data_IF_453969402373
#
_entry.id   IF_453969402373
#
_cell.length_a   1.000
_cell.length_b   1.000
_cell.length_c   1.000
_cell.angle_alpha   90.00
_cell.angle_beta   90.00
_cell.angle_gamma   90.00
#
_symmetry.space_group_name_H-M   'P 1'
#
loop_
_entity.id
_entity.type
_entity.pdbx_description
1 polymer ?
#
# COMPACT_ATOMS: atom_id res chain seq x y z
N UNK A 1 21.94 -24.89 11.29
CA UNK A 1 22.07 -23.29 11.22
C UNK A 1 20.43 -22.64 10.81
N UNK A 2 20.05 -21.69 11.40
CA UNK A 2 18.91 -20.57 11.22
C UNK A 2 19.84 -19.59 10.28
N UNK A 3 19.75 -19.59 9.12
CA UNK A 3 20.77 -18.00 8.65
C UNK A 3 19.41 -17.14 8.82
N UNK A 4 19.88 -16.43 9.55
CA UNK A 4 18.27 -15.09 9.93
C UNK A 4 19.33 -14.33 8.95
N UNK A 5 18.91 -13.97 8.07
CA UNK A 5 19.62 -12.52 7.51
C UNK A 5 18.78 -11.33 7.86
N UNK A 6 19.57 -11.14 8.88
CA UNK A 6 19.06 -9.52 9.58
C UNK A 6 19.55 -8.45 8.11
N UNK A 7 18.66 -8.01 7.58
CA UNK A 7 18.68 -6.83 7.12
C UNK A 7 18.69 -5.55 8.37
N UNK A 8 20.00 -5.82 8.35
CA UNK A 8 21.10 -4.33 9.25
C UNK A 8 19.88 -3.19 8.75
N UNK A 9 19.20 -2.79 9.88
CA UNK A 9 18.35 -1.27 10.04
C UNK A 9 19.41 -0.10 9.82
N UNK A 10 20.06 0.06 8.41
CA UNK A 10 20.87 1.14 8.64
C UNK A 10 19.74 2.46 8.84
N UNK A 11 20.75 2.82 9.88
CA UNK A 11 20.45 4.18 11.02
C UNK A 11 20.13 5.40 9.90
N UNK A 12 18.81 5.05 9.54
CA UNK A 12 18.03 6.58 8.47
C UNK A 12 18.27 7.78 9.31
N UNK A 13 19.31 8.00 8.48
CA UNK A 13 19.52 9.52 9.03
C UNK A 13 18.02 10.45 8.79
N UNK A 14 17.30 11.18 9.54
CA UNK A 14 15.96 11.60 8.67
C UNK A 14 14.72 10.78 9.48
N UNK A 15 13.50 11.24 9.63
CA UNK A 15 12.39 10.91 10.44
C UNK A 15 12.10 9.82 9.56
N UNK A 16 12.28 8.65 10.06
CA UNK A 16 11.58 7.06 9.32
C UNK A 16 10.97 6.66 10.13
N UNK A 17 9.67 5.75 9.80
CA UNK A 17 9.06 4.50 10.51
C UNK A 17 8.76 3.33 9.52
N UNK A 18 9.12 2.01 10.45
CA UNK A 18 8.83 0.94 9.91
C UNK A 18 7.51 0.67 10.12
N UNK A 19 6.79 -0.30 9.26
CA UNK A 19 5.71 -1.28 9.20
C UNK A 19 6.39 -2.38 9.43
N UNK A 20 5.85 -3.34 10.28
CA UNK A 20 6.37 -4.60 10.28
C UNK A 20 4.89 -5.41 9.44
N UNK A 21 5.17 -6.88 9.33
CA UNK A 21 4.04 -7.47 8.47
C UNK A 21 3.01 -7.18 9.94
N UNK A 22 3.08 -7.68 10.69
CA UNK A 22 1.83 -7.77 11.66
C UNK A 22 1.04 -6.10 12.03
N UNK A 23 1.74 -5.02 11.77
CA UNK A 23 0.95 -4.01 11.75
C UNK A 23 0.24 -3.46 10.75
N UNK A 24 1.27 -4.26 9.38
CA UNK A 24 0.61 -3.87 7.91
C UNK A 24 -0.93 -4.37 8.02
N UNK A 25 -1.06 -5.73 8.67
CA UNK A 25 -2.66 -6.77 8.69
C UNK A 25 -3.61 -6.46 9.41
N UNK A 26 -2.56 -5.53 10.95
CA UNK A 26 -3.47 -5.31 12.14
C UNK A 26 -3.90 -4.09 11.71
N UNK A 27 -3.94 -3.55 10.22
CA UNK A 27 -4.33 -1.67 10.52
C UNK A 27 -5.24 -1.87 9.75
N UNK A 28 -6.83 -1.33 10.16
CA UNK A 28 -8.01 -1.30 9.65
C UNK A 28 -7.41 -0.89 8.09
N UNK A 29 -8.29 -1.52 6.77
CA UNK A 29 -8.10 -0.91 5.64
C UNK A 29 -9.57 -1.36 4.33
N UNK A 30 -9.88 0.01 3.81
CA UNK A 30 -10.76 -0.10 3.25
C UNK A 30 -10.64 -0.54 1.93
N UNK A 31 -9.49 -0.18 1.39
CA UNK A 31 -9.61 -0.70 0.16
C UNK A 31 -8.13 -1.39 -0.49
N UNK A 32 -7.37 -1.93 0.92
CA UNK A 32 -6.31 -2.58 0.75
C UNK A 32 -5.21 -2.03 0.73
N UNK A 33 -5.39 -0.63 0.28
CA UNK A 33 -4.60 0.09 -0.27
C UNK A 33 -3.01 0.39 1.31
N UNK A 34 -2.05 0.36 0.41
CA UNK A 34 -0.21 0.74 1.52
C UNK A 34 -0.98 1.81 1.68
N UNK A 35 -1.34 3.11 1.55
CA UNK A 35 -1.95 4.41 2.13
C UNK A 35 -2.52 4.20 2.96
N UNK A 36 -3.37 3.39 2.89
CA UNK A 36 -4.17 3.01 4.40
C UNK A 36 -3.23 2.84 5.81
N UNK A 37 -2.14 1.99 5.33
CA UNK A 37 -1.39 1.81 6.53
C UNK A 37 -0.43 3.09 7.04
N UNK A 38 -0.03 4.10 5.62
CA UNK A 38 0.98 4.93 5.58
C UNK A 38 -0.03 6.05 6.50
N UNK A 39 -0.85 6.34 6.48
CA UNK A 39 -1.61 7.81 7.00
C UNK A 39 -1.38 7.53 8.53
N UNK A 40 -1.18 6.39 8.96
CA UNK A 40 -1.26 6.20 10.41
C UNK A 40 0.21 6.90 10.95
N UNK A 41 1.10 7.01 10.14
CA UNK A 41 2.38 7.94 10.63
C UNK A 41 1.80 9.22 10.75
N UNK A 42 2.40 10.20 12.18
CA UNK A 42 2.26 11.19 12.60
C UNK A 42 2.44 12.36 12.04
N UNK A 43 3.33 11.90 10.55
CA UNK A 43 3.68 13.18 9.92
C UNK A 43 3.12 13.00 8.37
N UNK A 44 2.48 11.72 8.03
CA UNK A 44 1.66 11.60 7.29
C UNK A 44 0.01 12.56 7.06
N UNK A 45 -0.19 12.68 5.41
CA UNK A 45 -1.56 13.84 5.99
C UNK A 45 -2.22 13.18 4.56
N UNK A 46 -3.54 13.31 4.58
CA UNK A 46 -4.15 12.89 3.38
C UNK A 46 -4.55 13.94 2.84
N UNK A 47 -3.92 14.69 1.34
CA UNK A 47 -4.94 15.28 0.66
C UNK A 47 -6.45 15.15 0.03
N UNK A 48 -6.64 16.35 0.35
CA UNK A 48 -8.29 16.34 -0.47
C UNK A 48 -8.27 15.32 -1.89
N UNK A 49 -7.57 15.29 -2.26
CA UNK A 49 -7.57 14.86 -3.83
C UNK A 49 -6.87 13.27 -3.40
N UNK A 50 -6.88 12.67 -2.33
CA UNK A 50 -6.41 11.56 -2.03
C UNK A 50 -4.89 10.91 -1.91
N UNK A 51 -4.01 11.76 -2.09
CA UNK A 51 -2.26 11.46 -2.06
C UNK A 51 -2.28 11.74 -0.87
N UNK A 52 -1.05 10.94 -0.18
CA UNK A 52 -0.09 11.07 0.39
C UNK A 52 0.98 12.39 1.07
N UNK A 53 0.43 13.03 1.61
CA UNK A 53 1.44 14.25 1.86
C UNK A 53 2.41 14.23 3.35
N UNK A 54 3.97 14.47 3.41
CA UNK A 54 4.35 14.31 4.18
C UNK A 54 5.27 15.49 5.05
N UNK A 55 5.16 16.14 6.10
CA UNK A 55 5.34 17.15 6.54
C UNK A 55 5.16 18.75 5.77
N UNK A 56 3.23 18.55 4.86
CA UNK A 56 2.86 19.36 4.83
C UNK A 56 3.80 19.51 2.73
N UNK A 57 4.60 18.72 2.41
CA UNK A 57 5.31 18.55 0.74
C UNK A 57 4.34 18.20 0.02
N UNK A 58 4.45 18.78 -0.86
CA UNK A 58 3.30 17.86 -2.08
C UNK A 58 3.56 16.90 -2.25
N UNK A 59 2.45 15.93 -2.22
CA UNK A 59 2.49 14.39 -3.14
C UNK A 59 3.68 13.82 -4.28
N UNK A 60 2.95 15.39 -4.99
CA UNK A 60 3.97 14.97 -6.46
C UNK A 60 5.56 14.40 -6.31
N UNK A 61 6.35 15.40 -5.31
CA UNK A 61 7.70 14.62 -4.44
C UNK A 61 7.94 13.84 -3.98
N UNK A 62 7.33 13.09 -3.58
CA UNK A 62 6.85 11.27 -2.95
C UNK A 62 7.57 10.47 -3.75
N UNK A 63 8.33 9.88 -3.48
CA UNK A 63 8.73 8.52 -4.23
C UNK A 63 7.90 7.50 -3.59
N UNK A 64 7.84 6.58 -4.46
CA UNK A 64 6.90 4.98 -4.32
C UNK A 64 8.05 4.16 -5.01
N UNK A 65 9.33 3.35 -3.63
CA UNK A 65 9.89 2.09 -4.31
C UNK A 65 8.94 1.00 -3.84
N UNK A 66 9.46 -0.52 -4.69
CA UNK A 66 9.45 -1.80 -4.61
C UNK A 66 10.43 -2.29 -4.47
N UNK A 67 11.14 -2.78 -3.49
CA UNK A 67 12.63 -3.38 -2.86
C UNK A 67 13.77 -2.37 -3.94
N UNK A 68 13.67 -1.11 -3.34
CA UNK A 68 14.49 0.12 -3.63
C UNK A 68 14.21 0.45 -5.02
N UNK A 69 13.80 -0.11 -5.88
CA UNK A 69 12.96 0.22 -7.07
C UNK A 69 12.08 1.19 -7.01
N UNK A 70 12.12 2.02 -8.27
CA UNK A 70 11.02 3.18 -8.13
C UNK A 70 10.00 3.04 -8.99
N UNK A 71 8.61 3.25 -8.74
CA UNK A 71 7.64 2.59 -8.74
C UNK A 71 6.48 3.73 -8.91
N UNK A 72 7.10 5.02 -9.10
CA UNK A 72 6.71 6.43 -9.22
C UNK A 72 5.35 6.22 -11.03
N UNK A 73 4.16 7.12 -10.69
CA UNK A 73 3.25 7.33 -11.92
C UNK A 73 4.44 8.74 -12.76
N UNK A 74 4.97 7.98 -13.99
CA UNK A 74 6.02 9.65 -14.33
C UNK A 74 4.90 10.22 -15.36
N UNK A 75 3.30 10.20 -15.17
CA UNK A 75 2.86 11.56 -15.62
C UNK A 75 2.07 12.44 -14.33
N UNK A 76 2.56 11.62 -13.70
CA UNK A 76 1.73 12.69 -12.47
C UNK A 76 0.12 12.99 -12.50
N UNK A 77 -0.79 11.71 -13.32
CA UNK A 77 -1.80 11.93 -13.24
C UNK A 77 -2.71 11.36 -11.97
N UNK A 78 -2.04 10.22 -11.16
CA UNK A 78 -2.98 9.49 -9.89
C UNK A 78 -2.18 10.39 -8.74
N UNK A 79 -3.49 10.70 -8.31
CA UNK A 79 -3.12 10.94 -6.47
C UNK A 79 -2.03 10.40 -5.83
N UNK A 80 -2.32 9.59 -5.74
CA UNK A 80 -1.42 8.39 -5.29
C UNK A 80 0.09 8.64 -5.84
N UNK A 81 0.15 8.83 -6.47
CA UNK A 81 2.05 9.07 -7.24
C UNK A 81 2.32 7.66 -7.82
N UNK A 82 1.40 6.64 -7.35
CA UNK A 82 1.80 5.68 -8.12
C UNK A 82 1.32 5.02 -9.22
N UNK A 83 2.04 3.91 -9.98
CA UNK A 83 1.74 3.55 -11.50
C UNK A 83 0.48 2.43 -11.08
N UNK A 84 -0.73 2.90 -11.89
CA UNK A 84 -2.34 2.46 -11.59
C UNK A 84 -3.33 3.37 -10.46
N UNK A 85 -2.32 4.68 -10.28
CA UNK A 85 -3.33 4.73 -9.34
C UNK A 85 -4.79 5.74 -9.85
N UNK A 86 -4.89 5.72 -10.96
CA UNK A 86 -5.82 6.69 -11.83
C UNK A 86 -7.49 5.34 -11.17
N UNK A 87 -6.88 4.16 -11.27
CA UNK A 87 -8.12 3.50 -11.09
C UNK A 87 -7.89 2.82 -10.03
N UNK A 88 -7.39 3.35 -9.08
CA UNK A 88 -7.07 2.65 -7.50
C UNK A 88 -6.78 1.49 -7.47
N UNK A 89 -5.99 1.02 -8.50
CA UNK A 89 -5.21 -0.12 -8.67
C UNK A 89 -3.73 -0.11 -7.52
N UNK A 90 -3.30 -0.96 -6.85
CA UNK A 90 -2.44 -1.28 -6.24
C UNK A 90 -0.95 -1.35 -6.97
N UNK A 91 0.15 -1.16 -6.23
CA UNK A 91 1.06 -1.39 -7.48
C UNK A 91 1.72 -2.93 -6.94
N UNK A 92 1.50 -3.08 -5.98
CA UNK A 92 1.82 -4.52 -4.98
C UNK A 92 0.27 -4.89 -4.30
N UNK A 93 0.20 -5.88 -4.15
CA UNK A 93 -0.87 -6.60 -3.22
C UNK A 93 -0.25 -6.65 -1.62
N UNK A 94 -0.96 -5.76 -0.70
CA UNK A 94 -0.42 -6.09 0.53
C UNK A 94 -0.17 -7.23 0.78
N UNK A 95 -0.70 -8.42 0.60
CA UNK A 95 -0.02 -9.43 1.00
C UNK A 95 1.33 -10.43 0.93
N UNK A 96 1.89 -9.67 -0.35
CA UNK A 96 2.98 -9.59 -0.65
C UNK A 96 3.99 -8.72 0.27
N UNK A 97 3.49 -7.96 0.87
CA UNK A 97 4.31 -6.79 1.43
C UNK A 97 4.81 -7.54 2.62
N UNK A 98 6.49 -7.56 3.07
CA UNK A 98 6.67 -8.03 4.42
C UNK A 98 6.64 -6.69 5.46
N UNK A 99 7.30 -5.89 4.94
CA UNK A 99 8.00 -4.41 5.57
C UNK A 99 7.58 -2.79 4.70
N UNK A 100 6.95 -2.28 5.11
CA UNK A 100 6.88 -1.09 4.73
C UNK A 100 7.48 0.11 5.58
N UNK A 101 8.66 0.57 4.73
CA UNK A 101 9.47 1.84 5.31
C UNK A 101 9.23 2.84 4.80
N UNK A 102 9.13 4.05 5.34
CA UNK A 102 8.61 5.17 5.17
C UNK A 102 9.75 6.57 5.76
N UNK A 103 10.19 6.95 4.95
CA UNK A 103 11.45 8.01 5.50
C UNK A 103 10.90 9.79 4.88
N UNK A 104 11.09 10.12 6.11
CA UNK A 104 10.86 11.68 5.53
C UNK A 104 11.90 12.73 5.82
N UNK A 105 12.23 13.47 4.41
CA UNK A 105 12.97 14.40 4.16
C UNK A 105 14.88 13.39 4.45
N UNK A 106 14.95 12.26 3.59
CA UNK A 106 15.77 11.63 4.08
C UNK A 106 17.06 12.77 3.58
N UNK A 107 18.94 12.76 4.59
CA UNK A 107 19.63 13.58 4.10
C UNK A 107 20.22 12.32 3.73
N UNK A 108 20.15 10.90 3.09
CA UNK A 108 21.19 10.13 2.36
C UNK A 108 21.18 10.03 1.13
N UNK A 109 22.45 10.50 0.49
CA UNK A 109 22.78 10.83 -0.81
C UNK A 109 22.32 9.78 -1.55
N UNK A 110 22.18 8.74 -1.36
CA UNK A 110 22.15 7.54 -1.99
C UNK A 110 20.58 7.03 -2.44
N UNK A 111 19.84 8.24 -1.78
CA UNK A 111 18.39 8.10 -1.76
C UNK A 111 17.84 9.11 -2.64
N UNK A 112 17.64 9.51 -3.77
CA UNK A 112 17.51 10.49 -5.07
C UNK A 112 16.69 10.07 -5.62
N UNK A 113 15.63 11.41 -6.11
CA UNK A 113 14.74 11.61 -7.03
C UNK A 113 13.65 11.90 -6.12
N UNK A 114 13.02 12.14 -4.85
CA UNK A 114 12.29 13.13 -4.20
C UNK A 114 12.51 13.63 -3.03
N UNK A 115 11.82 15.10 -2.77
CA UNK A 115 12.36 16.03 -1.73
C UNK A 115 11.19 15.78 -0.56
N UNK A 116 10.20 15.23 -0.60
CA UNK A 116 8.96 15.07 -0.48
C UNK A 116 9.02 13.73 0.55
N UNK A 117 8.57 12.33 0.71
CA UNK A 117 8.64 11.19 1.75
C UNK A 117 9.04 10.33 0.71
N UNK A 118 9.71 9.46 1.32
CA UNK A 118 10.14 7.96 0.38
C UNK A 118 9.08 6.75 1.31
N UNK A 119 8.72 6.03 0.79
CA UNK A 119 7.86 4.91 1.11
C UNK A 119 8.77 3.92 -0.06
N UNK A 120 8.93 2.66 0.99
CA UNK A 120 9.70 1.88 0.06
C UNK A 120 8.80 0.96 0.64
N UNK A 121 8.08 -0.38 -0.26
CA UNK A 121 7.60 -1.60 0.03
C UNK A 121 8.53 -2.78 -0.46
N UNK A 122 8.96 -3.76 0.85
CA UNK A 122 9.83 -4.99 0.99
C UNK A 122 8.56 -5.95 0.71
N UNK A 123 9.45 -6.74 -0.31
CA UNK A 123 8.42 -7.71 -0.79
C UNK A 123 8.76 -9.19 0.32
N UNK A 124 8.11 -9.65 0.72
CA UNK A 124 8.13 -11.19 1.30
C UNK A 124 8.98 -12.19 0.47
N UNK A 125 9.75 -12.72 0.85
CA UNK A 125 10.81 -13.93 0.70
C UNK A 125 10.40 -15.34 0.88
N UNK A 126 10.66 -16.48 -0.11
CA UNK A 126 10.40 -17.60 0.12
C UNK A 126 11.13 -18.54 1.13
N UNK A 127 11.17 -19.03 2.05
CA UNK A 127 11.51 -19.60 3.36
C UNK A 127 12.08 -20.97 3.43
N UNK A 128 12.86 -21.68 3.88
CA UNK A 128 12.86 -22.81 4.28
C UNK A 128 11.63 -24.01 4.28
N UNK A 129 10.74 -23.27 4.85
CA UNK A 129 9.30 -23.82 4.96
C UNK A 129 8.22 -23.25 3.72
N UNK A 130 7.83 -24.02 3.28
CA UNK A 130 6.56 -23.51 2.45
C UNK A 130 5.46 -23.18 3.39
N UNK A 131 5.13 -21.69 2.92
CA UNK A 131 4.09 -21.07 3.37
C UNK A 131 3.27 -20.85 2.10
N UNK A 132 1.68 -20.68 2.65
CA UNK A 132 0.76 -19.98 1.60
C UNK A 132 -0.42 -19.42 1.94
N UNK A 133 -1.21 -18.17 1.86
CA UNK A 133 -2.04 -17.70 1.99
C UNK A 133 -2.91 -17.45 0.51
N UNK A 134 -4.70 -17.53 1.14
CA UNK A 134 -5.40 -17.54 -0.07
C UNK A 134 -6.25 -16.32 0.90
N UNK A 135 -6.90 -15.55 0.17
CA UNK A 135 -7.51 -14.71 0.86
C UNK A 135 -9.00 -14.10 -0.61
N UNK A 136 -9.95 -14.08 -0.19
CA UNK A 136 -11.39 -12.99 -0.96
C UNK A 136 -11.89 -12.27 0.40
N UNK A 137 -12.23 -10.79 -0.91
CA UNK A 137 -12.67 -9.52 -0.02
C UNK A 137 -13.49 -9.18 -0.62
N UNK A 138 -14.74 -8.73 -0.29
CA UNK A 138 -15.68 -8.14 -1.08
C UNK A 138 -16.59 -7.11 -0.33
N UNK A 139 -17.01 -6.01 -0.81
CA UNK A 139 -17.54 -4.67 -0.33
C UNK A 139 -18.50 -4.35 -1.77
N UNK A 140 -19.87 -3.70 -1.14
CA UNK A 140 -20.77 -3.13 -1.49
C UNK A 140 -21.73 -2.46 -1.01
N UNK A 141 -22.50 -1.58 -1.83
CA UNK A 141 -22.82 -0.31 -1.66
C UNK A 141 -23.91 -0.69 -0.02
N UNK A 142 -24.55 -1.79 0.03
CA UNK A 142 -24.81 -2.22 1.33
C UNK A 142 -24.37 -1.90 2.50
N UNK A 143 -22.64 -2.20 2.51
CA UNK A 143 -21.85 -2.58 3.86
C UNK A 143 -21.67 -1.23 4.25
N UNK A 144 -22.08 -0.18 3.13
CA UNK A 144 -21.97 1.37 4.05
C UNK A 144 -22.80 1.75 4.69
N UNK A 145 -22.73 2.17 5.85
CA UNK A 145 -23.49 2.95 6.90
C UNK A 145 -24.52 3.93 5.94
N UNK A 146 -25.46 4.04 6.79
CA UNK A 146 -26.62 4.70 5.75
C UNK A 146 -26.96 5.82 6.60
N UNK A 147 -26.44 6.40 7.89
CA UNK A 147 -26.48 7.37 8.55
C UNK A 147 -25.23 8.46 8.23
N UNK A 148 -25.61 9.46 8.71
CA UNK A 148 -24.61 10.57 8.66
C UNK A 148 -24.53 11.04 9.88
N UNK A 149 -23.35 11.31 10.44
CA UNK A 149 -23.27 11.56 11.75
C UNK A 149 -23.26 13.20 11.98
N UNK A 150 -23.79 14.25 10.55
CA UNK A 150 -24.18 15.32 10.65
C UNK A 150 -25.74 15.19 10.73
N UNK A 151 -26.13 16.48 11.92
CA UNK A 151 -27.74 16.25 11.52
C UNK A 151 -28.18 16.94 9.89
N UNK A 152 -29.58 16.51 9.40
CA UNK A 152 -30.42 16.79 8.67
C UNK A 152 -29.74 17.02 6.94
N UNK A 153 -28.77 15.80 7.10
CA UNK A 153 -28.67 15.22 5.38
C UNK A 153 -29.03 14.11 5.23
N UNK A 154 -30.72 13.94 4.61
CA UNK A 154 -30.79 12.86 3.92
C UNK A 154 -29.82 12.64 2.96
N UNK A 155 -29.20 10.99 3.16
CA UNK A 155 -28.30 10.20 2.58
C UNK A 155 -28.87 9.86 1.26
N UNK A 156 -28.82 10.83 0.36
CA UNK A 156 -29.06 9.66 -1.09
C UNK A 156 -28.40 8.78 -1.24
N UNK A 157 -29.85 7.42 -1.70
CA UNK A 157 -28.77 5.91 -1.22
C UNK A 157 -27.68 6.04 -2.36
N UNK A 158 -26.79 5.53 -2.13
CA UNK A 158 -25.49 5.00 -2.70
C UNK A 158 -25.92 4.53 -3.96
N UNK A 159 -25.53 5.19 -5.50
CA UNK A 159 -25.46 3.92 -6.56
C UNK A 159 -24.85 2.82 -5.85
N UNK A 160 -25.26 1.55 -6.88
CA UNK A 160 -25.02 0.32 -6.61
C UNK A 160 -23.56 0.31 -7.35
N UNK A 161 -22.50 0.23 -5.92
CA UNK A 161 -20.81 -0.13 -6.26
C UNK A 161 -20.44 -1.53 -5.79
N UNK A 162 -19.69 -2.18 -6.21
CA UNK A 162 -18.92 -3.26 -5.54
C UNK A 162 -17.51 -3.27 -5.81
N UNK A 163 -16.76 -4.32 -5.01
CA UNK A 163 -15.42 -4.34 -4.58
C UNK A 163 -15.12 -5.71 -4.58
N UNK A 164 -14.85 -6.38 -5.33
CA UNK A 164 -14.23 -7.92 -5.15
C UNK A 164 -13.04 -8.04 -5.96
N UNK A 165 -12.38 -8.47 -4.77
CA UNK A 165 -10.97 -9.02 -4.58
C UNK A 165 -10.53 -10.41 -4.39
N UNK A 166 -9.64 -11.15 -5.39
CA UNK A 166 -9.35 -12.71 -5.13
C UNK A 166 -7.63 -12.45 -4.76
N UNK A 167 -7.14 -13.17 -4.03
CA UNK A 167 -5.72 -13.64 -4.04
C UNK A 167 -5.06 -14.42 -3.30
N UNK A 168 -3.87 -14.83 -3.59
CA UNK A 168 -2.67 -15.61 -2.92
C UNK A 168 -1.26 -15.58 -2.68
N UNK A 169 -0.96 -16.11 -2.37
CA UNK A 169 0.81 -16.43 -1.99
C UNK A 169 1.32 -17.16 -1.51
N UNK A 170 2.01 -17.85 -2.62
CA UNK A 170 3.07 -19.10 -1.89
C UNK A 170 4.08 -19.00 -2.29
N UNK A 171 4.80 -19.13 -1.01
CA UNK A 171 6.95 -18.98 -0.67
C UNK A 171 7.18 -20.63 -0.63
N UNK A 172 8.42 -20.62 -0.87
CA UNK A 172 9.00 -21.88 -0.07
C UNK A 172 10.46 -22.20 -0.37
N UNK A 173 10.89 -23.13 -0.61
CA UNK A 173 12.25 -23.40 -0.64
C UNK A 173 12.20 -24.19 -2.38
N UNK A 174 12.31 -24.30 -3.54
CA UNK A 174 13.06 -24.98 -4.37
C UNK A 174 14.00 -26.28 -3.98
N UNK A 175 15.35 -25.57 -3.34
CA UNK A 175 15.92 -26.38 -2.86
C UNK A 175 16.84 -25.51 -1.61
N UNK A 176 16.53 -26.39 -0.18
CA UNK A 176 16.75 -26.05 1.27
C UNK A 176 18.15 -25.11 1.00
N UNK A 177 18.10 -23.85 1.94
CA UNK A 177 18.92 -22.84 2.22
C UNK A 177 19.83 -22.43 0.78
N UNK A 178 19.56 -22.62 -0.20
CA UNK A 178 19.86 -22.47 -1.37
C UNK A 178 19.19 -21.45 -2.58
N UNK A 179 17.50 -22.29 -2.77
CA UNK A 179 17.04 -21.97 -3.79
C UNK A 179 15.51 -21.54 -3.36
N UNK A 180 15.28 -20.31 -3.08
CA UNK A 180 13.66 -20.24 -2.99
C UNK A 180 13.19 -19.46 -3.79
N UNK A 181 11.86 -19.74 -3.49
CA UNK A 181 10.62 -18.92 -4.37
C UNK A 181 9.51 -18.46 -3.35
N UNK A 182 8.97 -17.03 -3.90
CA UNK A 182 7.73 -16.18 -3.52
C UNK A 182 6.99 -15.92 -4.86
N UNK A 183 5.48 -16.15 -4.81
CA UNK A 183 4.75 -15.52 -6.05
C UNK A 183 3.55 -15.25 -5.09
N UNK A 184 2.83 -14.14 -5.97
CA UNK A 184 1.81 -13.21 -5.55
C UNK A 184 0.73 -13.06 -6.23
N UNK A 185 -0.29 -13.51 -6.71
CA UNK A 185 -1.18 -12.99 -7.63
C UNK A 185 -2.86 -12.28 -6.80
N UNK A 186 -2.90 -11.35 -7.79
CA UNK A 186 -4.51 -10.47 -6.83
C UNK A 186 -5.29 -10.48 -8.14
N UNK A 187 -6.51 -10.89 -8.08
CA UNK A 187 -7.41 -9.72 -9.05
C UNK A 187 -8.34 -9.24 -8.47
N UNK A 188 -8.96 -7.67 -8.49
CA UNK A 188 -9.58 -7.10 -8.12
C UNK A 188 -10.12 -6.57 -9.45
N UNK A 189 -11.88 -7.12 -9.23
CA UNK A 189 -12.96 -6.13 -9.85
C UNK A 189 -13.77 -5.25 -9.25
N UNK A 190 -14.00 -4.04 -9.68
CA UNK A 190 -14.64 -3.14 -9.22
C UNK A 190 -15.29 -2.34 -10.51
N UNK A 191 -16.57 -1.92 -9.69
CA UNK A 191 -17.76 -1.36 -10.38
C UNK A 191 -18.06 0.23 -9.43
N UNK A 192 -17.50 1.15 -10.42
CA UNK A 192 -17.92 2.53 -9.24
C UNK A 192 -19.47 3.15 -10.42
N UNK A 193 -20.35 3.71 -10.20
CA UNK A 193 -21.38 4.53 -11.10
C UNK A 193 -20.82 5.41 -11.96
N UNK A 194 -20.89 5.39 -12.82
CA UNK A 194 -20.44 7.01 -13.86
C UNK A 194 -21.23 7.88 -13.23
N UNK A 195 -20.69 8.45 -12.88
CA UNK A 195 -21.52 10.32 -12.75
C UNK A 195 -21.57 10.50 -13.77
N UNK A 196 -22.59 10.55 -14.94
CA UNK A 196 -22.63 11.45 -15.39
C UNK A 196 -24.11 11.96 -15.11
N UNK A 197 -23.50 13.37 -15.14
CA UNK A 197 -23.59 15.20 -14.89
C UNK A 197 -24.61 15.12 -15.92
N UNK A 198 -26.04 15.14 -15.70
CA UNK A 198 -26.62 15.56 -17.21
C UNK A 198 -26.72 16.96 -17.33
#
# INVERSE_FOLDING_TARGET
GEVIVTADAKANIGASENFSTGRIQGTPTVDRNIYDVVKNMPMAMISKNGGITFAGSNNRYNSFQIDGTVSNDVFGLAPSGTNGGQTNANPISMDAIQEIQVVVAPFDVRQSGFTGGGINAITKQGTNTTHGSAYTYFNNHNMYGKYSAVRDYEKSPLTQQYTRTYGGTLGGAIVKDKLFYFVSAEAKKESYPSSVYP
#
